data_IF_601642796565
#
_entry.id   IF_601642796565
#
_cell.length_a   1.000
_cell.length_b   1.000
_cell.length_c   1.000
_cell.angle_alpha   90.00
_cell.angle_beta   90.00
_cell.angle_gamma   90.00
#
_symmetry.space_group_name_H-M   'P 1'
#
loop_
_entity.id
_entity.type
_entity.pdbx_description
1 polymer ?
#
# COMPACT_ATOMS: atom_id res chain seq x y z
N UNK A 1 -8.67 16.22 -17.89
CA UNK A 1 -10.46 15.73 -16.95
C UNK A 1 -10.48 14.88 -16.12
N UNK A 2 -11.21 15.18 -15.30
CA UNK A 2 -10.74 14.14 -13.75
C UNK A 2 -10.51 12.81 -14.26
N UNK A 3 -11.66 12.31 -15.12
CA UNK A 3 -11.15 10.71 -15.25
C UNK A 3 -9.48 10.37 -15.61
N UNK A 4 -8.70 11.29 -16.44
CA UNK A 4 -7.46 10.58 -15.52
C UNK A 4 -6.57 10.38 -14.84
N UNK A 5 -6.75 11.56 -13.84
CA UNK A 5 -6.93 11.71 -12.05
C UNK A 5 -7.15 10.41 -11.52
N UNK A 6 -8.15 10.09 -11.88
CA UNK A 6 -8.97 8.78 -11.20
C UNK A 6 -8.82 7.42 -11.52
N UNK A 7 -8.11 7.70 -13.20
CA UNK A 7 -7.17 6.29 -13.36
C UNK A 7 -6.16 5.91 -12.70
N UNK A 8 -5.48 7.29 -12.49
CA UNK A 8 -4.08 7.11 -12.20
C UNK A 8 -4.09 7.05 -10.89
N UNK A 9 -5.23 7.36 -9.72
CA UNK A 9 -4.89 6.88 -8.33
C UNK A 9 -5.65 5.39 -8.68
N UNK A 10 -6.37 4.67 -8.82
CA UNK A 10 -6.45 3.67 -9.27
C UNK A 10 -5.29 2.58 -9.85
N UNK A 11 -4.45 3.35 -10.88
CA UNK A 11 -3.35 2.74 -10.51
C UNK A 11 -1.98 2.75 -9.18
N UNK A 12 -2.03 3.52 -8.69
CA UNK A 12 -1.47 3.65 -7.90
C UNK A 12 -1.93 2.69 -6.86
N UNK A 13 -3.04 2.29 -6.46
CA UNK A 13 -4.05 1.97 -5.51
C UNK A 13 -3.72 0.28 -5.73
N UNK A 14 -3.94 0.58 -6.93
CA UNK A 14 -3.22 -1.29 -7.66
C UNK A 14 -1.84 -1.79 -7.30
N UNK A 15 -0.65 -1.05 -7.49
CA UNK A 15 0.43 -1.38 -7.15
C UNK A 15 0.84 -1.59 -5.49
N UNK A 16 -0.15 -0.82 -4.52
CA UNK A 16 -0.17 -0.67 -3.29
C UNK A 16 -0.38 -2.51 -2.48
N UNK A 17 -1.89 -2.36 -3.55
CA UNK A 17 -1.83 -4.05 -3.39
C UNK A 17 -0.67 -4.84 -3.71
N UNK A 18 -0.66 -5.11 -4.84
CA UNK A 18 0.13 -6.13 -5.58
C UNK A 18 1.71 -5.96 -4.55
N UNK A 19 2.25 -5.20 -3.93
CA UNK A 19 3.04 -4.56 -2.92
C UNK A 19 3.03 -5.42 -1.46
N UNK A 20 1.67 -4.83 -1.02
CA UNK A 20 0.99 -6.00 0.12
C UNK A 20 0.97 -6.95 0.05
N UNK A 21 0.49 -7.69 -0.98
CA UNK A 21 0.35 -9.03 -1.42
C UNK A 21 1.79 -9.96 -1.29
N UNK A 22 2.61 -9.25 -1.99
CA UNK A 22 4.11 -9.62 -2.13
C UNK A 22 4.63 -9.51 -0.66
N UNK A 23 4.76 -8.33 0.21
CA UNK A 23 4.79 -8.18 1.28
C UNK A 23 4.54 -9.44 2.56
N UNK A 24 3.31 -10.05 2.38
CA UNK A 24 2.32 -10.72 3.05
C UNK A 24 3.22 -12.15 2.35
N UNK A 25 3.78 -12.57 1.22
CA UNK A 25 4.03 -13.74 0.79
C UNK A 25 5.55 -13.98 1.20
N UNK A 26 6.11 -13.05 0.74
CA UNK A 26 7.70 -12.93 1.63
C UNK A 26 7.68 -13.24 3.14
N UNK A 27 7.15 -12.65 4.02
CA UNK A 27 7.01 -12.54 5.70
C UNK A 27 6.33 -13.90 5.52
N UNK A 28 5.37 -14.40 5.19
CA UNK A 28 5.03 -15.81 5.19
C UNK A 28 6.53 -17.19 4.79
N UNK A 29 6.94 -16.53 3.95
CA UNK A 29 7.64 -17.31 3.39
C UNK A 29 9.19 -17.49 3.87
N UNK A 30 9.36 -16.27 4.98
CA UNK A 30 10.79 -15.74 5.55
C UNK A 30 10.29 -16.49 7.49
N UNK A 31 8.93 -16.65 7.42
CA UNK A 31 8.61 -17.65 8.94
C UNK A 31 8.95 -18.94 8.57
N UNK A 32 8.10 -19.62 7.57
CA UNK A 32 8.10 -20.99 7.23
C UNK A 32 9.65 -21.76 6.86
N UNK A 33 10.27 -21.17 6.41
CA UNK A 33 11.13 -21.47 5.92
C UNK A 33 13.09 -20.75 6.85
N UNK A 34 12.47 -20.14 7.73
CA UNK A 34 13.59 -19.20 8.26
C UNK A 34 14.77 -18.80 7.73
N UNK A 35 13.77 -17.90 6.50
CA UNK A 35 14.76 -17.20 5.18
C UNK A 35 14.69 -15.44 5.82
N UNK A 36 16.17 -15.34 6.61
CA UNK A 36 15.63 -13.47 6.97
C UNK A 36 16.56 -12.70 6.39
N UNK A 37 17.15 -13.36 5.55
CA UNK A 37 17.36 -12.77 3.63
C UNK A 37 15.96 -11.75 3.14
N UNK A 38 14.84 -12.84 3.25
CA UNK A 38 13.37 -12.42 3.12
C UNK A 38 12.99 -11.63 3.87
N UNK A 39 13.10 -12.16 5.22
CA UNK A 39 12.55 -10.91 5.80
C UNK A 39 13.10 -9.69 6.41
N UNK A 40 14.29 -9.65 6.00
CA UNK A 40 15.08 -8.01 6.09
C UNK A 40 14.81 -7.20 4.54
N UNK A 41 14.48 -8.23 3.56
CA UNK A 41 13.83 -7.76 2.23
C UNK A 41 12.35 -6.71 2.70
N UNK A 42 11.74 -7.31 3.13
CA UNK A 42 10.23 -6.80 3.70
C UNK A 42 10.43 -5.68 4.47
N UNK A 43 11.10 -5.88 5.47
CA UNK A 43 11.84 -4.30 6.46
C UNK A 43 12.48 -3.22 5.62
N UNK A 44 13.54 -3.73 4.43
CA UNK A 44 14.61 -2.75 4.42
C UNK A 44 14.44 -2.55 3.05
N UNK A 45 13.27 -2.96 2.46
CA UNK A 45 13.06 -2.37 0.63
C UNK A 45 11.44 -2.33 0.85
N UNK A 46 10.69 -3.00 0.95
CA UNK A 46 8.87 -3.37 0.53
C UNK A 46 7.97 -2.29 1.44
N UNK A 47 8.95 -2.21 2.90
CA UNK A 47 8.22 -0.95 3.84
C UNK A 47 8.29 0.18 3.19
N UNK A 48 9.44 0.95 2.85
CA UNK A 48 10.15 2.20 2.40
C UNK A 48 8.95 2.43 0.95
N UNK A 49 9.12 1.26 0.02
CA UNK A 49 8.01 1.81 -0.80
C UNK A 49 6.68 1.68 -0.59
N UNK A 50 6.00 0.96 0.40
CA UNK A 50 4.60 0.66 0.77
C UNK A 50 4.46 2.67 1.22
N UNK A 51 5.07 2.37 2.24
CA UNK A 51 5.29 4.43 2.54
C UNK A 51 5.01 5.58 1.88
N UNK A 52 6.06 4.94 0.41
CA UNK A 52 6.45 6.07 -0.11
C UNK A 52 4.43 5.88 -0.77
N UNK A 53 4.27 4.80 -1.34
CA UNK A 53 3.07 4.77 -2.22
C UNK A 53 1.82 5.16 -1.08
N UNK A 54 1.99 5.43 -0.06
CA UNK A 54 1.03 5.57 0.42
C UNK A 54 0.88 7.26 0.77
N UNK A 55 2.12 7.92 0.41
CA UNK A 55 1.69 9.35 0.40
C UNK A 55 1.85 9.89 -1.14
N UNK A 56 2.02 9.07 -2.24
CA UNK A 56 1.32 9.41 -3.48
C UNK A 56 0.12 9.15 -3.89
N UNK A 57 -0.75 8.05 -2.92
CA UNK A 57 -1.78 8.11 -2.63
C UNK A 57 -2.94 9.08 -2.13
N UNK A 58 -2.54 9.51 -1.23
CA UNK A 58 -2.60 10.76 -0.29
C UNK A 58 -3.05 11.63 -1.05
N UNK A 59 -1.61 12.19 -1.30
CA UNK A 59 -1.51 13.31 -2.48
C UNK A 59 -2.67 13.85 -3.50
N UNK A 60 -2.84 12.36 -4.23
CA UNK A 60 -3.24 12.11 -5.28
C UNK A 60 -5.23 12.17 -4.73
N UNK A 61 -5.66 12.08 -3.82
CA UNK A 61 -6.60 12.43 -3.11
C UNK A 61 -6.38 13.31 -2.97
N UNK A 62 -5.80 14.16 -2.53
CA UNK A 62 -6.24 15.88 -2.13
C UNK A 62 -6.00 16.22 -2.98
N UNK A 63 -5.65 16.18 -3.89
CA UNK A 63 -5.68 17.03 -5.36
C UNK A 63 -6.74 16.80 -6.02
N UNK A 64 -7.42 15.63 -5.98
CA UNK A 64 -8.58 15.30 -6.78
C UNK A 64 -9.39 16.00 -6.16
N UNK A 65 -9.81 16.34 -5.00
CA UNK A 65 -10.98 17.12 -3.82
C UNK A 65 -10.91 18.40 -3.88
N UNK A 66 -9.09 18.67 -3.82
CA UNK A 66 -9.49 20.37 -3.90
C UNK A 66 -9.38 20.75 -5.23
N UNK A 67 -9.43 20.38 -6.50
CA UNK A 67 -8.77 21.06 -7.52
C UNK A 67 -10.65 20.07 -8.32
N UNK A 68 -11.32 19.78 -8.31
CA UNK A 68 -12.03 18.98 -8.87
C UNK A 68 -13.46 18.66 -8.45
N UNK A 69 -13.60 19.07 -6.88
CA UNK A 69 -14.58 18.93 -6.44
C UNK A 69 -15.54 18.00 -6.69
N UNK A 70 -15.16 16.48 -6.70
CA UNK A 70 -16.00 16.06 -7.38
C UNK A 70 -17.10 15.40 -6.41
N UNK A 71 -18.32 14.90 -6.77
CA UNK A 71 -19.66 14.89 -6.71
C UNK A 71 -20.49 12.86 -6.71
N UNK A 72 -21.18 12.84 -5.89
CA UNK A 72 -21.55 11.42 -5.62
C UNK A 72 -20.78 10.15 -6.27
N UNK A 73 -20.87 9.67 -7.36
CA UNK A 73 -19.95 8.38 -7.91
C UNK A 73 -18.60 8.61 -7.74
N UNK A 74 -18.13 9.96 -8.38
CA UNK A 74 -16.32 10.07 -8.16
C UNK A 74 -16.19 10.40 -6.86
N UNK A 75 -17.34 10.95 -5.91
CA UNK A 75 -16.51 11.43 -4.62
C UNK A 75 -16.78 9.85 -4.05
N UNK A 76 -17.29 9.15 -3.82
CA UNK A 76 -16.97 8.01 -3.67
C UNK A 76 -16.36 7.32 -3.85
N UNK A 77 -15.93 7.07 -5.07
CA UNK A 77 -14.54 6.44 -5.47
C UNK A 77 -13.18 6.63 -4.97
N UNK A 78 -13.33 8.46 -4.85
CA UNK A 78 -12.12 8.88 -4.27
C UNK A 78 -11.97 8.21 -2.37
N UNK A 79 -12.73 8.46 -1.89
CA UNK A 79 -13.11 8.11 -0.37
C UNK A 79 -12.93 6.75 -0.28
N UNK A 80 -13.76 5.67 -1.38
CA UNK A 80 -13.28 4.23 -0.74
C UNK A 80 -11.28 3.63 -1.29
N UNK A 81 -11.03 4.62 -2.32
CA UNK A 81 -9.44 4.38 -2.65
C UNK A 81 -8.93 4.95 -1.07
N UNK A 82 -9.44 5.90 -0.21
CA UNK A 82 -8.37 6.22 0.64
C UNK A 82 -8.61 4.93 1.76
N UNK A 83 -10.11 4.62 1.94
CA UNK A 83 -9.97 3.46 2.89
C UNK A 83 -9.59 2.66 2.52
N UNK A 84 -9.58 1.93 1.43
CA UNK A 84 -8.65 0.81 0.61
C UNK A 84 -7.13 1.48 0.65
N UNK A 85 -6.23 2.15 0.58
CA UNK A 85 -5.25 2.37 0.94
C UNK A 85 -4.61 2.26 2.52
N UNK A 86 -5.85 2.85 2.92
CA UNK A 86 -5.71 2.34 4.57
C UNK A 86 -5.02 1.11 5.26
N UNK A 87 -5.78 0.40 4.36
CA UNK A 87 -6.05 -1.16 4.86
C UNK A 87 -5.02 -2.05 3.78
N UNK A 88 -4.38 -1.30 2.96
CA UNK A 88 -3.36 -1.89 2.88
C UNK A 88 -2.13 -1.61 3.27
N UNK A 89 -1.81 -0.47 3.59
CA UNK A 89 -0.70 -0.15 4.34
C UNK A 89 -0.73 -0.76 5.86
N UNK A 90 -2.09 -0.96 6.12
CA UNK A 90 -1.72 -2.04 7.74
C UNK A 90 -1.24 -3.20 7.45
N UNK A 91 -1.72 -3.93 6.15
CA UNK A 91 -1.25 -5.46 5.13
C UNK A 91 -0.01 -5.01 5.42
N UNK A 92 0.75 -4.14 5.03
CA UNK A 92 2.14 -4.09 5.14
C UNK A 92 2.86 -3.75 6.27
N UNK A 93 2.44 -2.86 7.16
CA UNK A 93 2.57 -3.13 8.62
C UNK A 93 2.89 -4.68 9.51
N UNK A 94 1.66 -5.41 9.26
CA UNK A 94 1.61 -6.73 9.45
C UNK A 94 2.53 -7.48 9.24
N UNK A 95 2.88 -7.07 7.77
CA UNK A 95 3.86 -8.01 7.04
C UNK A 95 5.70 -7.90 7.73
N UNK A 96 5.26 -6.30 7.93
CA UNK A 96 6.72 -5.92 8.62
C UNK A 96 6.88 -6.70 10.25
N UNK A 97 5.95 -6.43 10.71
CA UNK A 97 6.06 -7.31 12.58
C UNK A 97 6.45 -8.73 12.04
N UNK A 98 5.53 -9.50 11.49
CA UNK A 98 6.05 -11.17 10.89
C UNK A 98 7.31 -11.01 10.81
N UNK A 99 7.95 -10.11 10.02
CA UNK A 99 9.33 -10.22 9.37
C UNK A 99 10.52 -9.88 10.50
N UNK A 100 9.82 -8.93 11.10
CA UNK A 100 10.79 -8.36 12.39
C UNK A 100 11.00 -9.78 13.33
N UNK A 101 9.62 -10.39 13.73
CA UNK A 101 9.96 -11.72 14.36
C UNK A 101 10.59 -12.90 14.15
N UNK A 102 10.58 -12.61 12.38
CA UNK A 102 11.58 -13.83 12.36
C UNK A 102 13.09 -13.42 12.73
N UNK A 103 13.54 -12.07 12.23
CA UNK A 103 14.62 -11.94 12.71
C UNK A 103 15.32 -12.34 14.26
N UNK A 104 14.23 -12.54 15.24
CA UNK A 104 14.60 -12.45 16.71
C UNK A 104 14.84 -14.13 16.63
N UNK A 105 14.08 -14.92 16.40
CA UNK A 105 14.18 -16.69 15.77
C UNK A 105 15.47 -16.74 15.75
#
# INVERSE_FOLDING_TARGET
MLDKYLLELQGKIRRAAFLAEAMVGKAATALIEKRRDLALEVIEKDEEEMDHLDLEIDEAIITILARYHPIARDLRLVLSSFSVNRHLERVGDHSVNIAEYVLDL
#
